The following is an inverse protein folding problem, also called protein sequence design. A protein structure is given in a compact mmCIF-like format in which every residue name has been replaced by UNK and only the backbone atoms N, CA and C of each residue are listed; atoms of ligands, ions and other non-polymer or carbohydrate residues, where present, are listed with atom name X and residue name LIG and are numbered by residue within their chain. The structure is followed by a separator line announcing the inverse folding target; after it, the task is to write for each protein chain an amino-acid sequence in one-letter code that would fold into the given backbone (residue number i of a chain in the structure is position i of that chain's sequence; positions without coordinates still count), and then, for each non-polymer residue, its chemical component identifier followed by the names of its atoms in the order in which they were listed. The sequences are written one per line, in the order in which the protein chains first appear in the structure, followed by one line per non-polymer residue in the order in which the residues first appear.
data_IF_574580917945
#
_entry.id   IF_574580917945
#
_cell.length_a   1.000
_cell.length_b   1.000
_cell.length_c   1.000
_cell.angle_alpha   90.00
_cell.angle_beta   90.00
_cell.angle_gamma   90.00
#
_symmetry.space_group_name_H-M   'P 1'
#
loop_
_entity.id
_entity.type
_entity.pdbx_description
1 polymer ?
#
# COMPACT_ATOMS: atom_id res chain seq x y z
N UNK A 1 -24.69 -16.11 -17.21
CA UNK A 1 -24.23 -16.17 -15.96
C UNK A 1 -23.39 -14.98 -15.57
N UNK A 2 -23.83 -14.27 -14.16
CA UNK A 2 -22.83 -13.67 -13.63
C UNK A 2 -21.12 -14.17 -13.37
N UNK A 3 -20.68 -12.86 -13.32
CA UNK A 3 -19.03 -13.74 -12.66
C UNK A 3 -19.08 -12.37 -11.83
N UNK A 4 -18.52 -12.51 -10.47
CA UNK A 4 -17.80 -11.67 -9.61
C UNK A 4 -16.29 -11.50 -9.51
N UNK A 5 -15.77 -10.44 -9.15
CA UNK A 5 -14.52 -10.55 -9.48
C UNK A 5 -13.97 -9.21 -7.91
N UNK A 6 -13.07 -10.03 -7.02
CA UNK A 6 -12.59 -8.75 -6.41
C UNK A 6 -11.40 -8.00 -6.73
N UNK A 7 -11.06 -6.83 -6.51
CA UNK A 7 -9.76 -6.20 -6.65
C UNK A 7 -9.57 -5.61 -5.26
N UNK A 8 -8.52 -5.87 -4.83
CA UNK A 8 -7.74 -5.34 -3.01
C UNK A 8 -7.01 -4.25 -3.85
N UNK A 9 -7.22 -3.22 -2.98
CA UNK A 9 -6.61 -1.45 -3.07
C UNK A 9 -5.44 -2.26 -1.91
N UNK A 10 -4.24 -1.11 -2.04
CA UNK A 10 -3.46 -0.88 -1.55
C UNK A 10 -3.04 0.48 -0.74
N UNK A 11 -2.51 0.66 0.17
CA UNK A 11 -2.01 2.38 0.54
C UNK A 11 -0.92 2.72 0.13
N UNK A 12 -0.74 4.14 -0.24
CA UNK A 12 -0.33 4.70 -1.04
C UNK A 12 1.26 4.87 -0.35
N UNK A 13 2.27 4.13 -1.38
CA UNK A 13 3.72 4.20 -0.68
C UNK A 13 4.25 5.56 -0.07
N UNK A 14 4.80 5.88 0.89
CA UNK A 14 5.00 7.08 1.95
C UNK A 14 6.87 7.21 1.33
N UNK A 15 7.51 8.11 0.75
CA UNK A 15 8.94 8.54 0.52
C UNK A 15 9.24 8.86 1.36
N UNK A 16 10.98 9.13 1.40
CA UNK A 16 11.81 9.96 2.20
C UNK A 16 13.13 10.12 1.25
N UNK A 17 13.37 11.68 1.44
CA UNK A 17 14.88 11.88 1.36
C UNK A 17 16.14 11.62 2.40
N UNK A 18 16.57 10.58 1.53
CA UNK A 18 17.88 10.32 2.57
C UNK A 18 18.95 10.94 2.12
N UNK A 19 20.27 10.52 3.01
CA UNK A 19 21.65 10.84 2.39
C UNK A 19 22.43 9.38 2.41
N UNK A 20 22.65 9.07 1.67
CA UNK A 20 23.14 7.84 1.17
C UNK A 20 25.06 7.85 1.07
N UNK A 21 26.15 7.49 1.32
CA UNK A 21 27.08 7.00 1.07
C UNK A 21 27.31 6.41 -0.23
N UNK A 22 27.75 7.21 -1.23
CA UNK A 22 27.82 6.23 -2.01
C UNK A 22 29.15 5.80 -2.85
N UNK A 23 30.00 4.77 -2.96
CA UNK A 23 31.21 4.55 -3.19
C UNK A 23 31.51 5.01 -4.57
N UNK A 24 32.20 6.14 -4.87
CA UNK A 24 32.88 6.79 -6.33
C UNK A 24 33.71 5.42 -7.36
N UNK A 25 33.70 4.35 -6.77
CA UNK A 25 35.25 3.53 -7.47
C UNK A 25 36.15 4.10 -7.31
N UNK A 26 36.58 5.13 -7.31
CA UNK A 26 37.81 5.71 -6.82
C UNK A 26 38.67 5.65 -5.42
N UNK A 27 39.80 5.66 -5.53
CA UNK A 27 40.33 5.64 -4.31
C UNK A 27 40.83 7.02 -3.74
N UNK A 28 40.73 7.06 -2.61
CA UNK A 28 41.88 8.46 -2.46
C UNK A 28 42.62 8.32 -0.90
N UNK A 29 44.26 8.45 -1.02
CA UNK A 29 45.46 8.29 -0.06
C UNK A 29 44.66 8.82 0.93
N UNK A 30 45.06 8.16 2.24
CA UNK A 30 45.17 8.80 3.41
C UNK A 30 46.21 8.67 3.92
N UNK A 31 46.62 9.89 4.90
CA UNK A 31 47.95 9.88 5.43
C UNK A 31 48.96 9.50 4.36
N UNK A 32 48.46 9.14 2.80
CA UNK A 32 49.52 9.48 2.00
C UNK A 32 50.29 7.84 2.15
N UNK A 33 49.93 6.87 2.59
CA UNK A 33 50.15 5.15 3.10
C UNK A 33 49.24 4.66 2.72
N UNK A 34 47.64 4.80 2.81
CA UNK A 34 46.79 3.86 3.03
C UNK A 34 45.59 4.09 1.87
N UNK A 35 45.25 3.33 1.15
CA UNK A 35 44.33 3.61 -0.53
C UNK A 35 42.81 3.39 0.57
N UNK A 36 41.81 4.26 0.50
CA UNK A 36 40.63 4.17 0.76
C UNK A 36 39.54 4.52 -0.21
N UNK A 37 38.58 3.96 -0.24
CA UNK A 37 37.20 4.41 -1.43
C UNK A 37 36.83 5.64 -0.56
N UNK A 38 36.80 5.99 -2.06
CA UNK A 38 36.05 7.47 -2.50
C UNK A 38 34.55 7.35 -1.63
N UNK A 39 34.05 7.74 -1.21
CA UNK A 39 32.74 7.68 -0.50
C UNK A 39 31.41 9.35 -1.03
N UNK A 40 30.75 9.52 -1.93
CA UNK A 40 30.05 11.00 -2.23
C UNK A 40 29.01 10.47 -1.12
N UNK A 41 28.59 12.06 -0.43
CA UNK A 41 27.17 11.78 0.19
C UNK A 41 25.96 12.12 -1.08
N UNK A 42 24.96 10.98 -1.58
CA UNK A 42 24.07 11.31 -2.55
C UNK A 42 22.96 11.28 -1.75
N UNK A 43 22.14 12.09 -2.37
CA UNK A 43 20.89 12.44 -1.77
C UNK A 43 19.40 11.38 -2.85
N UNK A 44 19.27 10.44 -2.04
CA UNK A 44 18.03 9.93 -2.87
C UNK A 44 16.70 9.27 -1.87
N UNK A 45 15.89 9.88 -2.98
CA UNK A 45 14.30 9.64 -2.36
C UNK A 45 14.02 7.65 -2.60
N UNK A 46 14.31 6.81 -1.43
CA UNK A 46 13.54 5.75 -0.76
C UNK A 46 12.11 5.75 -0.33
N UNK A 47 11.36 4.52 -0.99
CA UNK A 47 10.23 4.46 0.35
C UNK A 47 10.24 4.04 1.60
N UNK A 48 9.76 4.85 2.21
CA UNK A 48 10.05 4.33 3.75
C UNK A 48 8.63 4.24 3.98
N UNK A 49 7.86 2.98 3.67
CA UNK A 49 6.83 2.46 4.18
C UNK A 49 5.51 2.99 3.28
N UNK A 50 4.23 2.85 4.05
CA UNK A 50 3.00 2.99 3.69
C UNK A 50 2.04 3.90 4.35
N UNK A 51 1.21 4.74 3.40
CA UNK A 51 0.12 5.69 4.58
C UNK A 51 -0.59 4.49 5.32
N UNK A 52 -0.91 5.12 6.37
CA UNK A 52 -1.64 4.75 6.77
C UNK A 52 -3.15 5.02 7.29
N UNK A 53 -3.55 6.17 6.05
CA UNK A 53 -4.90 6.54 5.65
C UNK A 53 -5.29 6.88 4.48
N UNK A 54 -4.32 6.96 3.48
CA UNK A 54 -4.48 6.80 1.82
C UNK A 54 -4.61 5.99 0.91
N UNK A 55 -5.56 5.46 0.43
CA UNK A 55 -5.07 4.17 -0.61
C UNK A 55 -4.49 5.02 -2.14
N UNK A 56 -3.65 3.72 -2.72
CA UNK A 56 -3.00 4.53 -4.15
C UNK A 56 -4.85 4.07 -5.02
N UNK A 57 -4.67 5.33 -5.35
CA UNK A 57 -5.52 5.51 -5.89
C UNK A 57 -5.57 5.32 -7.64
N UNK A 58 -4.70 5.46 -8.39
CA UNK A 58 -3.20 4.67 -9.44
C UNK A 58 -3.35 3.41 -9.73
N UNK A 59 -2.73 2.72 -8.28
CA UNK A 59 -2.54 1.82 -8.86
C UNK A 59 -3.80 0.62 -8.73
N UNK A 60 -4.67 1.41 -8.04
CA UNK A 60 -6.18 0.73 -7.74
C UNK A 60 -6.86 0.50 -9.15
N UNK A 61 -6.97 1.81 -9.53
CA UNK A 61 -7.43 2.25 -11.19
C UNK A 61 -6.84 1.27 -11.75
N UNK A 62 -5.96 0.98 -12.03
CA UNK A 62 -5.06 0.31 -13.18
C UNK A 62 -5.18 -1.14 -13.10
N UNK A 63 -5.29 -1.39 -12.00
CA UNK A 63 -5.80 -3.23 -11.10
C UNK A 63 -6.91 -3.36 -11.83
N UNK A 64 -8.26 -2.55 -11.22
CA UNK A 64 -9.35 -2.38 -11.99
C UNK A 64 -9.53 -2.59 -13.55
N UNK A 65 -8.95 -1.37 -13.61
CA UNK A 65 -8.43 -1.52 -15.33
C UNK A 65 -8.58 -3.45 -16.62
N UNK A 66 -7.03 -3.61 -15.62
CA UNK A 66 -6.87 -4.56 -15.69
C UNK A 66 -7.94 -5.62 -15.97
N UNK A 67 -8.64 -5.89 -14.56
CA UNK A 67 -9.72 -6.75 -14.29
C UNK A 67 -10.91 -6.66 -15.27
N UNK A 68 -11.43 -5.76 -15.99
CA UNK A 68 -12.54 -5.20 -16.78
C UNK A 68 -11.74 -5.60 -17.91
N UNK A 69 -10.13 -5.46 -18.57
CA UNK A 69 -9.89 -5.93 -20.04
C UNK A 69 -10.01 -7.65 -19.71
N UNK A 70 -9.70 -8.42 -18.57
CA UNK A 70 -9.78 -9.69 -18.59
C UNK A 70 -11.41 -10.52 -18.99
N UNK A 71 -12.05 -9.62 -18.00
CA UNK A 71 -13.67 -10.24 -18.33
C UNK A 71 -14.28 -9.94 -19.49
N UNK A 72 -13.68 -8.07 -20.57
CA UNK A 72 -14.28 -8.35 -21.80
C UNK A 72 -13.33 -9.49 -22.64
N UNK A 73 -12.80 -9.66 -22.61
CA UNK A 73 -12.47 -10.82 -23.50
C UNK A 73 -12.43 -11.82 -22.91
N UNK A 74 -13.02 -12.27 -21.60
CA UNK A 74 -13.53 -13.66 -21.73
C UNK A 74 -14.98 -13.62 -22.00
N UNK A 75 -15.34 -12.73 -22.80
CA UNK A 75 -16.84 -12.19 -23.35
C UNK A 75 -18.12 -11.91 -22.06
N UNK A 76 -17.59 -11.23 -20.99
CA UNK A 76 -18.79 -10.51 -20.19
C UNK A 76 -18.79 -9.09 -20.43
N UNK A 77 -19.69 -8.39 -19.97
CA UNK A 77 -20.04 -7.16 -19.77
C UNK A 77 -19.78 -6.42 -18.10
N UNK A 78 -19.58 -5.70 -17.94
CA UNK A 78 -19.62 -5.32 -16.48
C UNK A 78 -20.81 -4.63 -16.42
N UNK A 79 -21.44 -5.06 -14.82
CA UNK A 79 -22.37 -4.26 -14.63
C UNK A 79 -22.57 -3.11 -13.77
N UNK A 80 -21.11 -3.51 -12.81
CA UNK A 80 -21.69 -2.67 -11.45
C UNK A 80 -19.87 -2.91 -10.91
N UNK A 81 -19.45 -1.66 -10.09
CA UNK A 81 -18.39 -2.07 -9.57
C UNK A 81 -18.51 -1.51 -8.43
N UNK A 82 -18.58 -1.93 -7.32
CA UNK A 82 -18.71 -1.68 -5.77
C UNK A 82 -17.87 -1.75 -4.76
N UNK A 83 -17.60 -0.45 -4.26
CA UNK A 83 -16.61 -0.82 -2.82
C UNK A 83 -16.99 -1.36 -1.78
N UNK A 84 -15.90 -1.87 -1.62
CA UNK A 84 -15.86 -3.03 -0.25
C UNK A 84 -14.83 -2.11 0.70
N UNK A 85 -15.47 -1.82 2.16
CA UNK A 85 -15.32 -0.82 2.89
C UNK A 85 -15.12 -1.19 4.03
N UNK A 86 -13.82 -1.73 5.08
CA UNK A 86 -13.42 -1.98 6.50
C UNK A 86 -13.46 -1.09 7.43
N UNK A 87 -13.84 -1.06 8.42
CA UNK A 87 -13.65 0.00 9.36
C UNK A 87 -12.64 -0.61 11.21
N UNK A 88 -12.06 -1.75 10.45
CA UNK A 88 -11.51 -2.19 11.75
C UNK A 88 -9.76 -1.58 11.78
N UNK A 89 -9.53 -0.75 10.53
CA UNK A 89 -8.23 -0.50 10.63
C UNK A 89 -7.43 0.62 11.79
N UNK A 90 -6.46 0.30 12.65
CA UNK A 90 -5.48 0.43 13.31
C UNK A 90 -6.41 1.11 14.74
N UNK A 91 -7.03 0.36 14.65
CA UNK A 91 -7.87 0.24 16.56
C UNK A 91 -6.44 -0.61 17.39
N UNK A 92 -6.53 0.78 18.37
CA UNK A 92 -5.43 -0.16 19.46
C UNK A 92 -6.71 0.21 20.62
N UNK A 93 -6.45 -0.98 21.74
CA UNK A 93 -7.09 -0.99 23.12
C UNK A 93 -6.14 -1.88 23.77
N UNK A 94 -5.72 -1.26 24.95
CA UNK A 94 -5.19 -1.73 25.73
C UNK A 94 -5.56 -1.52 27.04
N UNK A 95 -5.72 -2.78 27.96
CA UNK A 95 -5.95 -2.96 28.89
C UNK A 95 -4.94 -3.11 29.88
N UNK A 96 -4.57 -2.65 30.62
CA UNK A 96 -2.96 -2.49 31.61
C UNK A 96 -4.00 -3.29 33.25
N UNK A 97 -4.01 -4.18 33.86
CA UNK A 97 -4.00 -4.39 34.88
C UNK A 97 -3.36 -3.64 36.04
N UNK A 98 -4.06 -2.86 37.19
CA UNK A 98 -3.79 -2.70 38.54
C UNK A 98 -3.20 -3.04 39.45
N UNK A 99 -2.45 -3.81 39.44
CA UNK A 99 -1.61 -4.53 40.27
C UNK A 99 -0.24 -4.42 40.39
N UNK A 100 0.05 -3.64 42.02
CA UNK A 100 1.07 -3.15 42.59
C UNK A 100 1.24 -1.25 41.79
N UNK A 101 0.65 -0.18 42.60
CA UNK A 101 1.22 0.85 42.82
C UNK A 101 1.52 1.50 41.69
N UNK A 102 1.83 1.29 40.33
CA UNK A 102 2.30 2.00 39.69
C UNK A 102 1.61 2.15 38.10
N UNK A 103 0.15 2.20 38.87
CA UNK A 103 -0.88 2.19 38.26
C UNK A 103 -0.45 2.94 36.35
N UNK A 104 0.38 1.77 35.36
CA UNK A 104 -0.60 2.45 34.07
C UNK A 104 -1.76 2.66 33.77
N UNK A 105 -2.43 3.90 33.22
CA UNK A 105 -3.45 3.93 32.61
C UNK A 105 -3.56 3.21 31.70
N UNK A 106 -5.04 2.58 31.10
CA UNK A 106 -5.11 1.91 30.01
C UNK A 106 -5.85 3.20 29.15
N UNK A 107 -5.49 2.77 27.73
CA UNK A 107 -6.02 3.91 26.76
C UNK A 107 -6.60 2.82 25.73
N UNK A 108 -7.75 3.64 25.45
CA UNK A 108 -7.99 2.63 23.86
C UNK A 108 -8.14 4.39 22.57
N UNK A 109 -8.51 3.88 22.09
CA UNK A 109 -8.30 5.03 20.67
C UNK A 109 -9.50 4.33 20.17
N UNK A 110 -10.96 4.53 20.79
CA UNK A 110 -12.40 4.04 20.07
C UNK A 110 -12.54 4.43 18.18
N UNK A 111 -12.99 3.63 17.32
CA UNK A 111 -13.35 3.16 16.14
C UNK A 111 -12.08 3.20 15.51
N UNK A 112 -11.63 2.44 14.97
CA UNK A 112 -10.68 2.88 13.58
C UNK A 112 -11.09 3.69 12.57
N UNK A 113 -10.27 4.02 11.69
CA UNK A 113 -11.20 5.23 10.57
C UNK A 113 -11.33 3.69 9.35
N UNK A 114 -12.23 3.93 8.28
CA UNK A 114 -12.57 3.63 7.33
C UNK A 114 -11.88 3.50 6.07
N UNK A 115 -11.63 2.34 5.25
CA UNK A 115 -10.72 2.37 4.46
C UNK A 115 -11.15 1.59 3.55
N UNK A 116 -11.06 1.93 1.91
CA UNK A 116 -11.78 0.68 1.08
C UNK A 116 -10.84 -0.37 0.52
N UNK A 117 -10.95 -1.61 0.90
CA UNK A 117 -10.13 -2.95 0.64
C UNK A 117 -9.85 -3.17 -0.40
N UNK A 118 -10.74 -2.42 -0.95
CA UNK A 118 -10.84 -3.27 -2.84
C UNK A 118 -12.40 -2.86 -3.21
N UNK A 119 -12.60 -3.89 -4.57
CA UNK A 119 -13.82 -3.28 -5.06
C UNK A 119 -14.19 -4.77 -5.71
N UNK A 120 -15.56 -4.52 -5.71
CA UNK A 120 -16.16 -6.03 -6.01
C UNK A 120 -16.50 -5.36 -7.56
N UNK A 121 -16.32 -6.43 -8.49
CA UNK A 121 -16.63 -6.21 -10.26
C UNK A 121 -17.92 -7.08 -10.31
N UNK A 122 -18.96 -6.55 -10.73
CA UNK A 122 -20.14 -7.60 -10.85
C UNK A 122 -19.92 -7.54 -12.58
N UNK A 123 -19.79 -8.45 -13.12
CA UNK A 123 -20.51 -8.81 -14.81
C UNK A 123 -21.08 -9.69 -15.02
N UNK A 124 -21.89 -9.78 -16.28
CA UNK A 124 -22.75 -10.39 -16.62
C UNK A 124 -22.04 -11.28 -18.49
N UNK A 125 -22.46 -12.50 -18.31
CA UNK A 125 -21.94 -12.85 -19.71
C UNK A 125 -22.67 -12.39 -20.70
N UNK A 126 -22.54 -11.98 -21.81
CA UNK A 126 -22.48 -11.58 -23.04
C UNK A 126 -23.20 -13.08 -24.10
N UNK A 127 -24.58 -13.12 -24.72
CA UNK A 127 -24.84 -14.09 -24.93
C UNK A 127 -24.93 -13.75 -26.52
N UNK A 128 -24.90 -14.69 -27.72
CA UNK A 128 -25.44 -14.50 -29.09
C UNK A 128 -26.35 -13.48 -29.26
N UNK A 129 -27.19 -13.19 -28.86
CA UNK A 129 -28.51 -12.23 -28.65
C UNK A 129 -28.22 -11.18 -28.88
N UNK A 130 -26.61 -10.34 -27.81
CA UNK A 130 -26.71 -8.90 -27.61
C UNK A 130 -25.45 -8.65 -29.07
N UNK A 131 -25.04 -9.25 -30.02
CA UNK A 131 -24.75 -8.74 -31.21
C UNK A 131 -25.31 -8.53 -32.30
#
# INVERSE_FOLDING_TARGET
MNKTVYVPSYFQPIYKEVTVKVPTGNTKRFLGIIDIDEKIRQKKVIQDGWSDCQIDGERLNEDVGRAIDKLNKDGYEVISITPATSGSWAYKYQQNDINNGNGKGSYGYGYGYSYTEGVLILAKKLDEKDF
#
